data_IF_326685797324
#
_entry.id   IF_326685797324
#
_cell.length_a   1.000
_cell.length_b   1.000
_cell.length_c   1.000
_cell.angle_alpha   90.00
_cell.angle_beta   90.00
_cell.angle_gamma   90.00
#
_symmetry.space_group_name_H-M   'P 1'
#
loop_
_entity.id
_entity.type
_entity.pdbx_description
1 polymer ?
#
# COMPACT_ATOMS: atom_id res chain seq x y z
N UNK A 1 5.83 -13.05 -0.76
CA UNK A 1 4.56 -12.33 0.33
C UNK A 1 3.93 -11.46 -0.92
N UNK A 2 2.69 -11.27 -0.55
CA UNK A 2 1.87 -10.91 -1.39
C UNK A 2 1.77 -9.39 -1.04
N UNK A 3 0.77 -8.15 -1.67
CA UNK A 3 1.27 -7.11 -0.94
C UNK A 3 0.43 -6.49 0.31
N UNK A 4 -0.79 -7.50 0.17
CA UNK A 4 -1.87 -7.66 1.61
C UNK A 4 -0.58 -8.00 2.75
N UNK A 5 0.12 -8.86 2.66
CA UNK A 5 1.05 -9.44 3.95
C UNK A 5 2.09 -8.60 4.04
N UNK A 6 2.67 -7.86 3.16
CA UNK A 6 3.61 -6.57 3.64
C UNK A 6 2.83 -5.76 3.88
N UNK A 7 1.77 -5.45 3.70
CA UNK A 7 0.75 -3.85 4.57
C UNK A 7 0.36 -4.50 6.08
N UNK A 8 0.00 -5.62 6.20
CA UNK A 8 0.04 -6.43 7.63
C UNK A 8 1.20 -6.40 8.22
N UNK A 9 2.29 -6.32 7.57
CA UNK A 9 3.55 -6.83 7.92
C UNK A 9 4.07 -5.39 8.70
N UNK A 10 3.87 -4.07 7.54
CA UNK A 10 4.11 -2.97 7.56
C UNK A 10 3.39 -2.14 8.96
N UNK A 11 2.31 -2.20 8.92
CA UNK A 11 1.44 -1.92 10.07
C UNK A 11 1.45 -2.29 11.50
N UNK A 12 1.93 -3.75 11.51
CA UNK A 12 2.32 -4.03 13.18
C UNK A 12 3.53 -4.33 12.99
N UNK A 13 4.89 -3.80 12.41
CA UNK A 13 5.97 -3.48 13.11
C UNK A 13 6.31 -2.60 12.26
N UNK A 14 5.96 -1.28 11.53
CA UNK A 14 6.78 -0.02 11.13
C UNK A 14 5.91 1.16 11.93
N UNK A 15 4.67 0.92 12.45
CA UNK A 15 4.05 2.00 12.66
C UNK A 15 3.74 1.63 14.56
N UNK A 16 5.20 2.88 14.95
CA UNK A 16 5.07 2.82 16.21
C UNK A 16 4.10 3.54 16.81
N UNK A 17 2.79 3.31 18.07
CA UNK A 17 2.56 4.27 18.67
C UNK A 17 3.22 4.58 19.92
N UNK A 18 3.95 5.52 20.19
CA UNK A 18 4.78 5.48 21.40
C UNK A 18 3.81 6.28 22.69
N UNK A 19 2.82 5.29 23.18
CA UNK A 19 2.34 5.30 24.42
C UNK A 19 3.34 5.63 25.55
N UNK A 20 3.62 7.02 26.25
CA UNK A 20 4.06 7.17 27.31
C UNK A 20 4.78 6.37 28.12
N UNK A 21 6.56 6.04 28.29
CA UNK A 21 7.02 4.86 29.55
C UNK A 21 6.88 3.73 29.28
N UNK A 22 7.40 2.65 28.89
CA UNK A 22 7.23 1.22 28.15
C UNK A 22 5.87 0.83 27.96
N UNK A 23 5.32 0.59 26.65
CA UNK A 23 4.89 -0.40 26.17
C UNK A 23 5.20 -1.47 25.15
N UNK A 24 4.75 -2.13 25.22
CA UNK A 24 5.52 -2.75 23.89
C UNK A 24 4.50 -2.52 22.32
N UNK A 25 5.58 -2.86 21.13
CA UNK A 25 4.84 -2.43 19.92
C UNK A 25 3.52 -3.32 20.26
N UNK A 26 2.74 -2.55 19.76
CA UNK A 26 1.16 -3.22 19.36
C UNK A 26 1.10 -3.28 17.82
N UNK A 27 0.62 -4.11 17.50
CA UNK A 27 0.86 -5.02 16.39
C UNK A 27 -0.62 -4.05 15.78
N UNK A 28 -0.30 -3.13 14.87
CA UNK A 28 -1.72 -2.27 14.08
C UNK A 28 -2.81 -3.30 13.15
N UNK A 29 -2.27 -4.56 12.40
CA UNK A 29 -3.19 -4.74 11.72
C UNK A 29 -4.58 -4.87 11.78
N UNK A 30 -4.41 -5.62 13.07
CA UNK A 30 -5.77 -6.37 13.36
C UNK A 30 -6.88 -5.26 14.10
N UNK A 31 -6.24 -4.31 14.77
CA UNK A 31 -6.94 -3.00 15.26
C UNK A 31 -7.78 -1.82 13.81
N UNK A 32 -6.61 -1.77 13.27
CA UNK A 32 -6.89 -1.01 11.49
C UNK A 32 -7.74 -1.34 11.31
N UNK A 33 -8.25 -3.22 11.26
CA UNK A 33 -9.21 -3.85 10.35
C UNK A 33 -10.43 -3.82 10.82
N UNK A 34 -10.34 -3.61 12.08
CA UNK A 34 -11.82 -3.40 13.25
C UNK A 34 -11.92 -1.99 13.55
N UNK A 35 -11.04 -0.88 13.15
CA UNK A 35 -11.60 0.33 12.94
C UNK A 35 -12.32 0.76 11.29
N UNK A 36 -11.61 0.13 10.59
CA UNK A 36 -12.33 -0.08 9.26
C UNK A 36 -13.89 -0.55 9.31
N UNK A 37 -14.02 -1.64 10.01
CA UNK A 37 -15.66 -2.19 10.23
C UNK A 37 -16.13 -1.05 11.00
N UNK A 38 -15.51 -0.83 12.15
CA UNK A 38 -16.61 0.25 13.05
C UNK A 38 -17.08 1.32 12.22
N UNK A 39 -16.36 2.12 11.64
CA UNK A 39 -16.74 2.94 10.20
C UNK A 39 -17.48 2.79 9.12
N UNK A 40 -17.41 2.05 8.65
CA UNK A 40 -18.15 1.11 7.73
C UNK A 40 -19.62 0.54 8.22
N UNK A 41 -19.43 0.32 9.63
CA UNK A 41 -20.79 0.05 10.85
C UNK A 41 -21.68 1.37 10.59
N UNK A 42 -20.79 2.50 11.18
CA UNK A 42 -21.49 3.90 11.38
C UNK A 42 -21.92 4.31 10.11
N UNK A 43 -21.28 4.43 8.66
CA UNK A 43 -22.04 4.91 7.55
C UNK A 43 -22.87 3.94 7.07
N UNK A 44 -22.92 2.68 7.08
CA UNK A 44 -24.18 1.72 7.11
C UNK A 44 -25.26 2.13 7.67
N UNK A 45 -25.41 2.71 9.47
CA UNK A 45 -25.77 2.65 9.91
C UNK A 45 -27.00 3.96 9.62
N UNK A 46 -25.94 5.03 9.29
CA UNK A 46 -25.83 6.41 8.91
C UNK A 46 -26.84 6.23 7.31
N UNK A 47 -27.02 5.31 6.96
CA UNK A 47 -27.70 5.41 5.25
C UNK A 47 -26.92 5.96 4.30
N UNK A 48 -25.66 6.34 4.83
CA UNK A 48 -24.66 6.81 3.87
C UNK A 48 -23.75 5.80 2.88
N UNK A 49 -23.89 4.35 3.18
CA UNK A 49 -23.03 3.52 2.38
C UNK A 49 -24.25 2.42 2.43
N UNK A 50 -24.34 1.07 1.24
CA UNK A 50 -25.20 0.43 1.38
C UNK A 50 -24.07 -0.98 1.58
N UNK A 51 -24.52 -1.97 2.46
CA UNK A 51 -23.72 -3.20 2.05
C UNK A 51 -24.41 -4.60 1.80
N UNK A 52 -23.61 -5.22 0.91
CA UNK A 52 -24.11 -6.05 -0.07
C UNK A 52 -24.49 -7.69 1.29
N UNK A 53 -25.08 -8.45 0.90
CA UNK A 53 -25.77 -9.66 1.83
C UNK A 53 -24.16 -10.50 1.88
N UNK A 54 -23.23 -10.58 0.29
CA UNK A 54 -22.47 -11.90 0.14
C UNK A 54 -21.14 -10.90 0.35
N UNK A 55 -20.25 -10.93 1.03
CA UNK A 55 -19.02 -10.75 1.33
C UNK A 55 -17.87 -11.67 0.41
N UNK A 56 -16.91 -11.18 -0.81
CA UNK A 56 -16.11 -11.93 -1.21
C UNK A 56 -15.22 -12.79 -0.20
N UNK A 57 -14.91 -11.91 0.99
CA UNK A 57 -14.52 -12.67 2.46
C UNK A 57 -15.26 -12.68 3.61
N UNK A 58 -15.49 -14.68 3.61
CA UNK A 58 -16.08 -15.36 4.32
C UNK A 58 -15.87 -15.01 5.77
N UNK A 59 -15.13 -14.38 6.14
CA UNK A 59 -14.68 -13.73 7.58
C UNK A 59 -14.44 -12.61 7.69
N UNK A 60 -14.31 -11.53 6.79
CA UNK A 60 -14.19 -10.05 6.65
C UNK A 60 -15.26 -9.76 7.52
N UNK A 61 -15.15 -8.24 7.97
CA UNK A 61 -16.50 -7.24 8.79
C UNK A 61 -17.36 -6.62 8.17
N UNK A 62 -17.73 -5.66 8.24
CA UNK A 62 -18.70 -4.73 7.81
C UNK A 62 -17.80 -4.04 6.25
N UNK A 63 -16.96 -3.60 6.54
CA UNK A 63 -15.60 -3.04 5.29
C UNK A 63 -15.80 -4.04 4.29
N UNK A 64 -15.91 -5.15 4.65
CA UNK A 64 -15.54 -5.86 3.24
C UNK A 64 -16.78 -6.58 2.21
N UNK A 65 -17.86 -5.99 3.38
CA UNK A 65 -19.39 -6.07 2.47
C UNK A 65 -19.29 -4.99 1.43
N UNK A 66 -18.44 -3.74 1.97
CA UNK A 66 -18.86 -2.46 0.90
C UNK A 66 -18.60 -2.74 -0.77
N UNK A 67 -19.03 -2.19 -1.70
CA UNK A 67 -18.44 -1.64 -2.93
C UNK A 67 -17.26 -0.85 -2.76
N UNK A 68 -16.43 -1.24 -3.85
CA UNK A 68 -15.62 -0.49 -4.07
C UNK A 68 -15.45 1.15 -3.49
N UNK A 69 -16.56 1.57 -4.25
CA UNK A 69 -16.85 3.04 -3.95
C UNK A 69 -17.35 3.11 -2.61
N UNK A 70 -17.95 2.76 -1.64
CA UNK A 70 -18.35 2.91 -0.36
C UNK A 70 -16.89 2.82 0.42
N UNK A 71 -15.88 1.70 0.19
CA UNK A 71 -14.87 1.81 0.60
C UNK A 71 -14.18 2.80 1.09
N UNK A 72 -13.95 3.31 -0.07
CA UNK A 72 -13.55 4.86 -0.35
C UNK A 72 -14.17 5.94 0.28
N UNK A 73 -14.96 5.46 0.34
CA UNK A 73 -16.46 6.84 0.92
C UNK A 73 -15.94 6.41 2.89
N UNK A 74 -15.55 5.37 2.82
CA UNK A 74 -15.24 4.79 4.58
C UNK A 74 -13.43 5.51 5.30
N UNK A 75 -12.87 5.24 4.05
CA UNK A 75 -11.79 5.91 3.93
C UNK A 75 -11.29 7.38 4.17
N UNK A 76 -12.72 7.96 3.62
CA UNK A 76 -12.76 9.54 3.03
C UNK A 76 -13.24 9.99 4.42
N UNK A 77 -14.57 9.45 5.42
CA UNK A 77 -14.89 9.97 6.22
C UNK A 77 -13.84 9.41 7.34
N UNK A 78 -13.06 8.74 7.45
CA UNK A 78 -12.14 8.36 9.02
C UNK A 78 -11.14 9.70 8.59
N UNK A 79 -11.04 9.86 7.42
CA UNK A 79 -9.44 11.01 6.94
C UNK A 79 -9.97 11.90 7.08
N UNK A 80 -11.32 12.78 7.23
CA UNK A 80 -11.93 13.85 7.43
C UNK A 80 -12.04 14.02 8.92
N UNK A 81 -12.47 12.76 9.61
CA UNK A 81 -12.73 12.48 11.23
C UNK A 81 -14.41 12.92 10.94
N UNK A 82 -15.46 12.82 10.07
CA UNK A 82 -16.79 12.93 9.60
C UNK A 82 -17.69 11.72 10.60
N UNK A 83 -17.07 11.13 11.81
CA UNK A 83 -17.62 9.65 11.96
C UNK A 83 -17.31 10.09 13.54
N UNK A 84 -18.28 9.24 14.56
CA UNK A 84 -18.16 9.20 15.95
C UNK A 84 -16.90 8.65 16.17
N UNK A 85 -15.86 9.67 16.43
CA UNK A 85 -13.99 9.23 17.57
C UNK A 85 -14.93 8.51 18.54
N UNK A 86 -15.83 8.74 19.12
CA UNK A 86 -15.74 7.69 20.56
C UNK A 86 -16.18 6.14 20.16
N UNK A 87 -16.80 6.11 19.30
CA UNK A 87 -16.88 4.45 18.82
C UNK A 87 -16.44 3.98 18.00
N UNK A 88 -15.01 4.06 17.87
CA UNK A 88 -14.08 3.44 17.47
C UNK A 88 -13.02 3.07 18.67
N UNK A 89 -12.70 1.37 17.57
CA UNK A 89 -11.88 0.79 19.20
C UNK A 89 -10.26 1.52 19.58
N UNK A 90 -10.01 1.05 20.20
CA UNK A 90 -8.82 1.09 20.75
C UNK A 90 -8.22 1.05 19.95
N UNK A 91 -6.44 1.40 19.54
CA UNK A 91 -5.96 2.92 19.69
C UNK A 91 -6.38 3.61 18.82
N UNK A 92 -7.62 3.52 18.33
CA UNK A 92 -8.43 4.83 17.83
C UNK A 92 -9.34 5.71 18.60
N UNK A 93 -9.96 5.04 19.48
CA UNK A 93 -10.86 5.76 19.95
C UNK A 93 -10.75 7.32 20.24
N UNK A 94 -11.05 8.18 19.63
CA UNK A 94 -10.85 9.95 20.09
C UNK A 94 -9.17 10.37 19.67
N UNK A 95 -8.67 9.51 19.03
CA UNK A 95 -7.05 9.57 18.33
C UNK A 95 -6.91 10.11 17.07
N UNK A 96 -7.79 10.77 16.88
CA UNK A 96 -7.86 11.91 15.11
C UNK A 96 -6.40 11.43 14.67
N UNK A 97 -5.19 12.08 15.38
CA UNK A 97 -3.94 12.10 14.99
C UNK A 97 -3.22 10.66 14.17
N UNK A 98 -3.92 9.70 15.20
CA UNK A 98 -3.59 7.83 14.71
C UNK A 98 -4.46 7.61 13.25
N UNK A 99 -5.49 7.91 13.54
CA UNK A 99 -6.56 7.29 12.85
C UNK A 99 -6.21 8.10 10.97
N UNK A 100 -5.89 9.65 11.00
CA UNK A 100 -5.10 9.99 9.71
C UNK A 100 -3.87 9.57 9.34
N UNK A 101 -3.30 9.32 10.19
CA UNK A 101 -1.30 8.57 10.00
C UNK A 101 -1.88 6.97 9.37
N UNK A 102 -3.05 6.07 10.06
CA UNK A 102 -2.97 5.33 9.84
C UNK A 102 -3.83 5.22 7.97
N UNK A 103 -4.80 5.73 7.97
CA UNK A 103 -5.61 5.91 6.59
C UNK A 103 -4.51 6.69 5.66
N UNK A 104 -3.58 7.97 6.11
CA UNK A 104 -2.74 7.92 4.86
C UNK A 104 -1.74 6.92 4.33
N UNK A 105 -1.18 6.73 5.49
CA UNK A 105 -0.44 4.88 4.77
C UNK A 105 -1.11 3.96 4.74
N UNK A 106 -2.16 3.56 4.90
CA UNK A 106 -3.25 2.10 3.58
C UNK A 106 -3.16 3.12 2.77
N UNK A 107 -3.56 4.38 2.29
CA UNK A 107 -3.39 4.94 1.23
C UNK A 107 -2.01 4.79 0.13
N UNK A 108 -1.43 5.00 0.66
CA UNK A 108 0.31 5.36 -0.01
C UNK A 108 0.65 4.00 0.05
N UNK A 109 -0.23 3.31 0.66
CA UNK A 109 0.81 1.53 0.30
C UNK A 109 -0.28 0.69 -0.44
N UNK A 110 -1.15 1.01 -0.57
CA UNK A 110 -2.31 0.81 -1.89
C UNK A 110 -1.77 1.51 -3.10
N UNK A 111 -1.57 2.60 -3.24
CA UNK A 111 -0.72 3.21 -4.48
C UNK A 111 0.56 2.59 -4.81
N UNK A 112 1.61 2.29 -3.36
CA UNK A 112 2.80 1.76 -4.18
C UNK A 112 2.73 0.39 -4.67
N UNK A 113 1.62 -0.48 -4.27
CA UNK A 113 1.23 -1.86 -4.82
C UNK A 113 0.61 -1.82 -5.87
N UNK A 114 0.01 -0.88 -6.18
CA UNK A 114 -0.74 -0.75 -7.36
C UNK A 114 -0.10 0.30 -8.73
N UNK A 115 0.45 1.27 -8.47
CA UNK A 115 1.11 1.54 -9.63
C UNK A 115 2.71 1.43 -9.60
N UNK A 116 3.39 0.58 -8.79
CA UNK A 116 4.60 0.32 -9.00
C UNK A 116 4.81 -1.24 -9.75
N UNK A 117 6.12 -1.77 -10.30
CA UNK A 117 6.38 -3.14 -10.02
C UNK A 117 7.02 -4.01 -9.26
N UNK A 118 6.98 -3.25 -8.16
CA UNK A 118 7.10 -3.81 -6.75
C UNK A 118 6.05 -5.22 -6.72
N UNK A 119 4.68 -5.38 -7.10
CA UNK A 119 4.70 -7.41 -7.11
C UNK A 119 5.51 -8.15 -7.95
N UNK A 120 5.43 -7.15 -8.72
CA UNK A 120 6.03 -7.97 -10.44
C UNK A 120 7.26 -8.67 -10.53
N UNK A 121 8.27 -7.98 -9.51
CA UNK A 121 9.84 -8.93 -9.24
C UNK A 121 9.06 -10.25 -8.55
N UNK A 122 8.05 -11.02 -7.69
CA UNK A 122 7.85 -11.83 -7.95
C UNK A 122 8.71 -12.47 -6.61
N UNK A 123 9.32 -13.65 -6.54
CA UNK A 123 10.26 -13.90 -5.63
C UNK A 123 11.56 -12.98 -5.07
N UNK A 124 11.77 -12.82 -6.02
CA UNK A 124 12.70 -11.36 -5.84
C UNK A 124 12.81 -10.05 -5.41
N UNK A 125 11.22 -9.65 -4.96
CA UNK A 125 11.28 -8.28 -4.84
C UNK A 125 11.49 -7.96 -3.18
N UNK A 126 12.06 -8.77 -2.50
CA UNK A 126 12.97 -8.01 -1.49
C UNK A 126 13.90 -8.54 -1.31
N UNK A 127 15.25 -8.32 -2.32
CA UNK A 127 16.13 -8.58 -2.95
C UNK A 127 16.78 -7.50 -2.96
N UNK A 128 18.24 -6.90 -2.92
CA UNK A 128 18.89 -6.05 -3.13
C UNK A 128 18.86 -5.57 -4.36
N UNK A 129 18.72 -3.89 -4.55
CA UNK A 129 18.41 -4.02 -6.08
C UNK A 129 18.78 -4.62 -7.43
N UNK A 130 20.39 -4.81 -7.35
CA UNK A 130 21.15 -5.43 -8.42
C UNK A 130 20.36 -7.22 -8.60
N UNK A 131 19.77 -7.10 -7.37
CA UNK A 131 19.28 -8.84 -7.55
C UNK A 131 17.83 -9.17 -7.83
N UNK A 132 16.72 -7.66 -8.10
CA UNK A 132 15.34 -7.65 -8.53
C UNK A 132 15.30 -8.28 -9.82
N UNK A 133 14.38 -9.08 -10.38
CA UNK A 133 13.69 -9.74 -11.64
C UNK A 133 12.81 -9.55 -11.74
N UNK A 134 12.02 -8.77 -13.04
CA UNK A 134 10.70 -9.07 -13.21
C UNK A 134 10.28 -10.52 -13.67
N UNK A 135 9.18 -10.77 -13.05
CA UNK A 135 9.35 -12.29 -13.02
C UNK A 135 7.77 -12.65 -13.37
N UNK A 136 7.00 -11.63 -13.45
CA UNK A 136 5.87 -11.13 -14.62
C UNK A 136 5.69 -9.61 -15.12
N UNK A 137 4.58 -9.57 -16.11
CA UNK A 137 4.30 -8.22 -16.31
C UNK A 137 3.49 -7.39 -15.35
N UNK A 138 3.86 -6.12 -14.81
CA UNK A 138 2.82 -5.23 -13.84
C UNK A 138 1.25 -5.23 -14.04
N UNK A 139 0.54 -5.65 -13.20
CA UNK A 139 -1.04 -5.00 -14.01
C UNK A 139 -1.20 -4.08 -14.69
N UNK A 140 -0.41 -2.81 -14.43
CA UNK A 140 -0.66 -1.79 -15.32
C UNK A 140 0.14 -1.69 -16.68
N UNK A 141 1.30 -2.10 -16.66
CA UNK A 141 1.55 -2.23 -18.27
C UNK A 141 0.48 -3.52 -18.78
N UNK A 142 0.07 -4.80 -18.23
CA UNK A 142 -0.94 -5.40 -19.48
C UNK A 142 -2.20 -4.19 -20.17
N UNK A 143 -2.91 -3.50 -18.53
CA UNK A 143 -4.00 -2.40 -18.79
C UNK A 143 -3.42 -1.67 -19.72
N UNK A 144 -2.36 -1.03 -20.22
CA UNK A 144 -1.85 0.02 -21.04
C UNK A 144 -1.44 -0.02 -22.06
N UNK A 145 -1.26 -1.29 -22.14
CA UNK A 145 -0.93 -2.16 -23.75
C UNK A 145 1.11 -1.74 -23.75
N UNK A 146 1.29 -1.69 -22.30
CA UNK A 146 3.23 -1.13 -22.64
C UNK A 146 4.05 -2.31 -22.68
N UNK A 147 4.78 -2.67 -23.82
CA UNK A 147 5.19 -3.54 -24.21
C UNK A 147 6.43 -3.86 -23.21
N UNK A 148 7.08 -3.85 -22.38
CA UNK A 148 7.94 -4.24 -21.61
C UNK A 148 8.61 -2.72 -21.83
N UNK A 149 10.15 -3.17 -20.72
CA UNK A 149 11.27 -2.39 -20.68
C UNK A 149 12.33 -2.35 -22.20
N UNK A 150 12.20 -0.86 -22.76
CA UNK A 150 12.56 -1.03 -23.76
C UNK A 150 14.19 -1.41 -23.35
N UNK A 151 15.17 -2.20 -24.10
CA UNK A 151 16.83 -2.23 -23.91
C UNK A 151 17.56 -0.84 -23.93
N UNK A 152 17.93 -0.28 -23.75
CA UNK A 152 18.32 1.05 -23.64
C UNK A 152 19.38 0.72 -24.89
N UNK A 153 20.24 0.05 -25.05
CA UNK A 153 21.14 0.08 -26.45
C UNK A 153 21.06 0.09 -27.58
N UNK A 154 19.37 -0.51 -27.32
CA UNK A 154 18.78 0.03 -29.15
C UNK A 154 18.12 1.68 -29.13
N UNK A 155 18.08 2.08 -27.83
CA UNK A 155 17.31 3.46 -27.97
C UNK A 155 18.78 4.16 -28.79
N UNK A 156 19.89 3.55 -28.85
CA UNK A 156 21.18 4.49 -29.69
C UNK A 156 20.57 4.37 -30.88
N UNK A 157 19.69 4.46 -31.40
CA UNK A 157 19.49 4.69 -32.99
C UNK A 157 20.90 5.04 -33.84
N UNK A 158 22.11 4.35 -33.92
CA UNK A 158 22.54 4.86 -35.07
C UNK A 158 24.47 5.56 -34.59
N UNK A 159 24.31 5.86 -32.62
CA UNK A 159 25.55 5.99 -32.23
C UNK A 159 26.57 4.64 -32.04
N UNK A 160 27.42 4.16 -32.57
CA UNK A 160 27.91 3.31 -31.98
C UNK A 160 29.30 3.73 -30.93
N UNK A 161 29.06 3.50 -29.90
CA UNK A 161 30.12 3.77 -28.67
C UNK A 161 30.63 2.48 -28.60
N UNK A 162 31.93 2.42 -28.49
CA UNK A 162 32.84 1.72 -28.25
C UNK A 162 33.03 1.69 -26.79
N UNK A 163 33.10 0.15 -26.03
CA UNK A 163 33.04 0.02 -24.87
C UNK A 163 34.07 1.03 -24.11
N UNK A 164 34.92 1.01 -24.95
CA UNK A 164 36.21 2.17 -24.09
C UNK A 164 35.43 3.40 -23.75
N UNK A 165 34.74 3.78 -24.50
CA UNK A 165 33.64 5.37 -24.09
C UNK A 165 32.85 5.65 -22.53
N UNK A 166 32.54 4.16 -22.15
CA UNK A 166 31.70 4.04 -20.97
C UNK A 166 32.37 3.68 -19.96
N UNK A 167 33.83 3.13 -19.98
CA UNK A 167 34.62 3.30 -18.94
C UNK A 167 35.47 4.31 -18.77
N UNK A 168 35.55 5.58 -19.63
CA UNK A 168 36.70 6.65 -19.40
C UNK A 168 36.15 7.26 -17.99
N UNK A 169 35.95 7.27 -17.06
CA UNK A 169 35.51 7.92 -15.90
C UNK A 169 36.54 7.73 -15.01
N UNK A 170 37.94 7.74 -14.65
CA UNK A 170 38.96 7.40 -14.28
C UNK A 170 40.07 8.16 -14.84
N UNK A 171 40.05 10.03 -14.85
CA UNK A 171 41.05 10.76 -14.74
C UNK A 171 41.81 10.03 -13.69
N UNK A 172 43.24 9.91 -13.91
CA UNK A 172 44.24 10.35 -12.62
C UNK A 172 45.14 10.62 -14.15
N UNK A 173 45.14 12.12 -14.19
CA UNK A 173 46.67 12.77 -14.56
C UNK A 173 47.59 12.50 -13.42
N UNK A 174 48.56 12.21 -13.81
CA UNK A 174 50.14 12.41 -13.03
C UNK A 174 51.41 11.54 -14.08
#
# INVERSE_FOLDING_TARGET
>A
MGVYAYIIYALDHNIQIQRQLYQPIVPLAHPTAVMLDSAATQLVNNRQVQAFSQSLFLNGGMFSHLSREDRIRTLSALDNLSLDLYLLPSPFQNNAGLIKFVVDALNRFAMFGYYSEWPAYGTTRLNQPNNRKLEYFPLTWQKIGYPGVSFGYRAFRGFLFTMDEVEGGNENRS
#
